data_IF_198898322955
#
_entry.id   IF_198898322955
#
_cell.length_a   1.000
_cell.length_b   1.000
_cell.length_c   1.000
_cell.angle_alpha   90.00
_cell.angle_beta   90.00
_cell.angle_gamma   90.00
#
_symmetry.space_group_name_H-M   'P 1'
#
loop_
_entity.id
_entity.type
_entity.pdbx_description
1 polymer ?
#
# COMPACT_ATOMS: atom_id res chain seq x y z
N UNK A 1 -8.08 -21.63 -31.22
CA UNK A 1 -8.97 -21.25 -29.90
C UNK A 1 -8.40 -19.71 -29.33
N UNK A 2 -9.29 -18.89 -29.63
CA UNK A 2 -8.36 -17.39 -29.17
C UNK A 2 -8.57 -17.07 -27.82
N UNK A 3 -9.54 -17.66 -27.11
CA UNK A 3 -10.17 -17.15 -26.37
C UNK A 3 -9.50 -16.92 -25.00
N UNK A 4 -8.24 -17.51 -24.89
CA UNK A 4 -6.68 -17.31 -24.04
C UNK A 4 -6.26 -16.21 -24.02
N UNK A 5 -5.74 -15.89 -25.56
CA UNK A 5 -5.20 -14.74 -25.49
C UNK A 5 -5.67 -13.30 -25.04
N UNK A 6 -6.60 -13.27 -25.25
CA UNK A 6 -7.32 -11.72 -24.55
C UNK A 6 -6.98 -11.98 -22.99
N UNK A 7 -7.92 -12.59 -22.43
CA UNK A 7 -7.79 -12.98 -20.73
C UNK A 7 -6.41 -13.11 -20.03
N UNK A 8 -5.11 -13.73 -21.07
CA UNK A 8 -3.61 -13.58 -20.79
C UNK A 8 -3.11 -12.34 -20.41
N UNK A 9 -3.44 -11.22 -22.07
CA UNK A 9 -3.22 -10.03 -21.67
C UNK A 9 -4.06 -9.08 -21.34
N UNK A 10 -4.76 -9.59 -20.35
CA UNK A 10 -5.96 -8.68 -19.55
C UNK A 10 -5.22 -8.64 -18.42
N UNK A 11 -4.79 -9.71 -17.34
CA UNK A 11 -4.15 -10.37 -16.61
C UNK A 11 -2.52 -9.51 -16.48
N UNK A 12 -1.67 -9.92 -17.61
CA UNK A 12 -0.51 -9.36 -17.53
C UNK A 12 -0.51 -8.00 -17.44
N UNK A 13 -1.44 -7.28 -18.34
CA UNK A 13 -1.61 -5.43 -17.87
C UNK A 13 -2.27 -5.07 -16.66
N UNK A 14 -3.07 -6.13 -16.08
CA UNK A 14 -3.69 -5.81 -14.66
C UNK A 14 -1.87 -5.82 -13.47
N UNK A 15 -1.19 -7.31 -13.69
CA UNK A 15 -0.50 -7.16 -13.14
C UNK A 15 0.85 -6.15 -12.87
N UNK A 16 1.06 -5.53 -14.55
CA UNK A 16 1.82 -4.81 -14.60
C UNK A 16 1.37 -3.51 -14.38
N UNK A 17 0.11 -3.07 -14.22
CA UNK A 17 -0.19 -1.97 -13.62
C UNK A 17 -0.33 -1.81 -12.10
N UNK A 18 -0.24 -3.12 -11.67
CA UNK A 18 -0.43 -2.84 -9.78
C UNK A 18 1.19 -2.95 -9.49
N UNK A 19 1.83 -3.60 -10.06
CA UNK A 19 3.40 -3.22 -10.01
C UNK A 19 3.99 -1.98 -9.80
N UNK A 20 3.59 -1.55 -10.86
CA UNK A 20 4.33 0.00 -11.06
C UNK A 20 3.40 0.71 -10.40
N UNK A 21 2.21 0.62 -9.79
CA UNK A 21 1.20 1.42 -8.63
C UNK A 21 2.27 1.11 -7.62
N UNK A 22 2.51 0.05 -7.02
CA UNK A 22 2.82 -0.18 -6.05
C UNK A 22 4.70 0.34 -5.78
N UNK A 23 5.41 0.26 -7.32
CA UNK A 23 6.86 1.05 -6.75
C UNK A 23 6.89 2.86 -6.50
N UNK A 24 5.61 3.25 -7.70
CA UNK A 24 5.54 4.56 -7.47
C UNK A 24 4.93 4.56 -5.71
N UNK A 25 4.26 4.01 -5.25
CA UNK A 25 4.12 3.99 -3.80
C UNK A 25 5.41 4.32 -2.76
N UNK A 26 5.76 3.10 -3.02
CA UNK A 26 6.94 2.48 -2.35
C UNK A 26 7.91 3.92 -2.43
N UNK A 27 8.34 4.62 -3.64
CA UNK A 27 9.06 5.54 -3.85
C UNK A 27 8.45 6.94 -2.84
N UNK A 28 7.37 7.36 -3.23
CA UNK A 28 6.76 8.34 -2.72
C UNK A 28 7.09 8.04 -1.02
N UNK A 29 6.77 7.16 -0.34
CA UNK A 29 7.36 6.96 1.06
C UNK A 29 8.33 7.06 1.40
N UNK A 30 9.42 6.16 0.69
CA UNK A 30 10.62 6.63 0.83
C UNK A 30 11.44 7.87 0.97
N UNK A 31 10.56 8.52 -0.17
CA UNK A 31 10.87 10.08 -0.36
C UNK A 31 10.52 11.01 0.85
N UNK A 32 9.50 10.50 1.43
CA UNK A 32 8.79 11.03 2.77
C UNK A 32 9.80 11.68 3.63
N UNK A 33 10.08 12.76 3.74
CA UNK A 33 10.60 13.29 5.63
C UNK A 33 10.70 12.68 6.63
N UNK A 34 9.53 12.67 7.32
CA UNK A 34 9.03 11.46 8.55
C UNK A 34 8.59 10.39 8.22
N UNK A 35 9.46 9.49 7.48
CA UNK A 35 8.81 8.18 6.77
C UNK A 35 10.15 6.91 7.93
N UNK A 36 10.98 8.15 8.02
CA UNK A 36 12.58 6.96 8.47
C UNK A 36 13.05 6.17 7.83
N UNK A 37 12.96 5.76 6.46
CA UNK A 37 12.48 4.91 5.39
C UNK A 37 13.88 4.04 5.87
N UNK A 38 15.40 4.54 6.27
CA UNK A 38 16.38 3.42 6.73
C UNK A 38 16.51 2.49 8.17
N UNK A 39 15.13 2.83 8.87
CA UNK A 39 14.97 2.21 10.26
C UNK A 39 14.18 0.86 9.77
N UNK A 40 13.79 0.68 8.77
CA UNK A 40 12.94 -0.58 8.46
C UNK A 40 14.04 -1.65 7.52
N UNK A 41 13.83 -2.97 8.03
CA UNK A 41 14.50 -3.89 7.83
C UNK A 41 13.61 -4.46 6.21
N UNK A 42 14.74 -5.35 5.63
CA UNK A 42 14.42 -5.90 4.19
C UNK A 42 12.80 -6.56 4.04
N UNK A 43 12.67 -7.27 5.09
CA UNK A 43 11.48 -8.52 5.54
C UNK A 43 10.03 -7.06 5.91
N UNK A 44 10.41 -5.82 6.36
CA UNK A 44 9.20 -5.10 6.36
C UNK A 44 8.86 -3.94 5.37
N UNK A 45 9.83 -4.08 4.03
CA UNK A 45 9.67 -3.77 2.86
C UNK A 45 9.07 -4.54 1.85
N UNK A 46 9.10 -5.62 2.29
CA UNK A 46 8.44 -6.79 1.71
C UNK A 46 7.15 -6.98 2.23
N UNK A 47 6.83 -6.88 3.34
CA UNK A 47 5.01 -6.52 3.81
C UNK A 47 4.81 -5.39 3.68
N UNK A 48 5.14 -4.22 3.34
CA UNK A 48 4.99 -3.09 3.08
C UNK A 48 4.33 -3.58 1.58
N UNK A 49 5.23 -4.03 0.78
CA UNK A 49 4.76 -4.31 -0.54
C UNK A 49 3.37 -4.88 -0.97
N UNK A 50 3.40 -5.95 -0.20
CA UNK A 50 2.15 -7.14 0.14
C UNK A 50 0.98 -6.08 0.71
N UNK A 51 1.08 -5.34 1.64
CA UNK A 51 0.08 -4.47 2.16
C UNK A 51 -0.15 -3.66 0.98
N UNK A 52 0.38 -3.09 -0.32
CA UNK A 52 0.10 -1.79 -1.14
C UNK A 52 -0.63 -2.23 -2.05
N UNK A 53 -0.35 -3.70 -2.21
CA UNK A 53 -1.26 -4.69 -3.65
C UNK A 53 -2.08 -5.10 -3.20
N UNK A 54 -2.43 -5.19 -1.68
CA UNK A 54 -3.88 -5.88 -1.11
C UNK A 54 -4.61 -4.32 -1.38
N UNK A 55 -3.94 -3.25 -0.99
CA UNK A 55 -4.89 -2.28 -0.87
C UNK A 55 -5.23 -1.68 -2.17
N UNK A 56 -4.32 -2.01 -2.87
CA UNK A 56 -4.62 -1.73 -4.64
C UNK A 56 -5.92 -2.41 -5.46
N UNK A 57 -5.38 -3.49 -4.89
CA UNK A 57 -6.66 -4.36 -5.21
C UNK A 57 -7.68 -4.24 -4.76
N UNK A 58 -8.11 -3.93 -3.73
CA UNK A 58 -9.29 -3.43 -2.56
C UNK A 58 -10.14 -2.15 -2.69
N UNK A 59 -9.26 -1.62 -3.80
CA UNK A 59 -9.98 -0.20 -3.98
C UNK A 59 -9.49 0.60 -5.49
N UNK A 60 -10.85 1.07 -5.63
CA UNK A 60 -10.56 1.54 -7.51
C UNK A 60 -9.38 2.67 -7.42
N UNK A 61 -9.30 2.91 -8.90
CA UNK A 61 -8.19 3.98 -9.06
C UNK A 61 -8.14 5.26 -8.48
N UNK A 62 -8.89 5.94 -8.65
CA UNK A 62 -9.52 7.12 -7.92
C UNK A 62 -9.26 7.28 -6.86
N UNK A 63 -9.24 6.26 -5.63
CA UNK A 63 -9.22 6.14 -4.66
C UNK A 63 -7.31 6.24 -4.43
N UNK A 64 -7.11 5.58 -4.87
CA UNK A 64 -5.22 4.90 -4.82
C UNK A 64 -4.69 5.90 -5.28
N UNK A 65 -5.51 7.19 -6.39
CA UNK A 65 -4.26 8.45 -6.43
C UNK A 65 -4.57 9.22 -5.67
N UNK A 66 -5.48 9.37 -4.77
CA UNK A 66 -6.05 10.23 -3.74
C UNK A 66 -4.97 10.19 -1.89
N UNK A 67 -4.52 8.73 -2.38
CA UNK A 67 -3.55 8.51 -0.54
C UNK A 67 -2.48 9.42 -0.91
N UNK A 68 -1.91 9.80 0.55
CA UNK A 68 -1.21 11.03 -0.04
C UNK A 68 0.54 9.99 0.78
N UNK A 69 0.96 9.21 -0.01
CA UNK A 69 2.06 8.16 0.60
C UNK A 69 3.21 9.44 1.08
N UNK A 70 3.41 9.84 0.31
CA UNK A 70 4.61 11.07 0.49
C UNK A 70 4.09 12.19 2.15
N UNK A 71 3.20 11.59 2.60
CA UNK A 71 3.03 12.15 4.06
C UNK A 71 3.01 10.99 5.25
N UNK A 72 3.28 9.51 5.05
CA UNK A 72 3.41 8.82 5.59
C UNK A 72 4.67 8.54 6.33
N UNK A 73 4.15 8.83 8.05
CA UNK A 73 5.24 8.88 9.38
C UNK A 73 5.89 7.71 9.31
N UNK A 74 7.13 7.28 9.97
CA UNK A 74 7.72 6.00 10.41
C UNK A 74 6.64 5.01 11.50
N UNK A 75 5.80 6.02 12.04
CA UNK A 75 4.35 5.60 13.02
C UNK A 75 3.48 4.98 12.20
N UNK A 76 3.31 5.64 11.12
CA UNK A 76 1.91 4.93 10.29
C UNK A 76 2.80 3.73 9.76
N UNK A 77 3.73 3.61 8.85
CA UNK A 77 3.98 2.35 8.44
C UNK A 77 4.50 1.58 9.43
N UNK A 78 4.56 1.81 10.48
CA UNK A 78 4.47 1.01 11.80
C UNK A 78 3.29 0.15 12.02
N UNK A 79 2.43 1.27 12.27
CA UNK A 79 0.94 0.58 12.07
C UNK A 79 0.78 -0.37 11.30
N UNK A 80 0.69 0.00 9.96
CA UNK A 80 0.46 -0.56 8.68
C UNK A 80 1.11 -2.16 9.27
N UNK A 81 2.26 -2.32 8.96
CA UNK A 81 3.12 -3.34 9.61
C UNK A 81 2.37 -4.14 10.81
N UNK A 82 1.72 -3.76 11.53
CA UNK A 82 1.58 -4.63 12.76
C UNK A 82 -0.21 -5.20 12.59
N UNK A 83 -0.59 -4.13 11.69
CA UNK A 83 -2.25 -4.47 10.95
C UNK A 83 -1.90 -5.80 9.84
N UNK A 84 -1.14 -5.36 9.42
CA UNK A 84 -0.77 -6.81 8.19
C UNK A 84 -0.40 -8.09 9.12
N UNK A 85 0.14 -7.73 10.11
CA UNK A 85 0.59 -8.75 11.44
C UNK A 85 1.89 -10.29 10.49
N UNK A 86 1.83 -10.89 10.99
CA UNK A 86 3.09 -11.79 10.52
C UNK A 86 3.02 -12.95 9.90
N UNK A 87 1.91 -13.45 9.58
CA UNK A 87 0.92 -14.03 9.04
C UNK A 87 1.02 -14.17 7.06
N UNK A 88 1.99 -14.27 6.44
CA UNK A 88 2.07 -14.23 4.99
C UNK A 88 0.69 -15.26 4.59
N UNK A 89 -0.12 -15.29 3.61
CA UNK A 89 -0.90 -15.60 2.70
C UNK A 89 -2.82 -16.30 3.70
N UNK A 90 -3.09 -15.32 4.59
CA UNK A 90 -3.95 -15.44 5.48
C UNK A 90 -4.67 -14.21 4.24
N UNK A 91 -6.19 -14.53 4.22
CA UNK A 91 -7.12 -13.07 4.04
C UNK A 91 -6.64 -12.31 4.56
N UNK A 92 -6.79 -10.92 4.56
CA UNK A 92 -6.76 -9.34 5.61
C UNK A 92 -7.62 -9.69 5.87
N UNK A 93 -8.62 -9.76 6.69
CA UNK A 93 -9.63 -9.06 7.42
C UNK A 93 -10.30 -7.60 6.52
N UNK A 94 -11.53 -7.61 6.20
CA UNK A 94 -12.54 -6.68 6.15
C UNK A 94 -11.90 -5.18 6.84
N UNK A 95 -12.11 -5.39 8.43
CA UNK A 95 -11.35 -4.61 9.23
C UNK A 95 -10.24 -3.86 9.29
N UNK A 96 -9.42 -5.34 8.89
CA UNK A 96 -7.94 -4.63 9.00
C UNK A 96 -7.59 -3.95 7.65
N UNK A 97 -8.41 -4.24 6.66
CA UNK A 97 -8.50 -3.40 5.40
C UNK A 97 -9.06 -2.16 6.03
N UNK A 98 -9.75 -1.94 6.16
CA UNK A 98 -10.62 -0.71 6.37
C UNK A 98 -9.73 0.40 7.35
N UNK A 99 -9.04 0.36 8.29
CA UNK A 99 -8.03 0.44 9.79
C UNK A 99 -6.51 0.86 8.66
N UNK A 100 -5.97 0.23 7.46
CA UNK A 100 -4.79 0.02 6.77
C UNK A 100 -4.89 1.15 5.73
N UNK A 101 -6.58 1.33 5.12
CA UNK A 101 -7.12 2.23 4.46
C UNK A 101 -7.55 3.26 5.05
N UNK A 102 -7.55 3.43 6.09
CA UNK A 102 -7.98 4.60 7.53
C UNK A 102 -6.57 5.25 7.73
N UNK A 103 -5.12 4.41 7.91
CA UNK A 103 -3.94 5.30 8.33
C UNK A 103 -3.51 5.92 6.66
N UNK A 104 -3.87 5.06 5.56
CA UNK A 104 -3.00 5.85 4.46
C UNK A 104 -3.55 7.16 3.95
N UNK A 105 -4.97 7.29 4.02
CA UNK A 105 -6.00 8.33 3.49
C UNK A 105 -6.31 9.56 5.00
N UNK A 106 -5.29 9.23 5.90
CA UNK A 106 -5.14 9.96 7.07
C UNK A 106 -4.14 11.53 6.70
N UNK A 107 -4.46 12.22 5.69
CA UNK A 107 -4.24 13.65 5.67
C UNK A 107 -5.17 14.72 6.35
N UNK A 108 -5.03 14.60 7.30
CA UNK A 108 -5.51 15.98 8.58
C UNK A 108 -6.06 15.61 9.59
N UNK A 109 -4.11 15.21 10.66
CA UNK A 109 -4.69 15.92 11.85
C UNK A 109 -3.68 15.91 12.78
N UNK A 110 -2.28 16.15 12.19
CA UNK A 110 -0.72 16.12 13.17
C UNK A 110 -0.34 18.30 12.73
N UNK A 111 -1.81 18.71 12.49
CA UNK A 111 -1.84 20.06 13.10
C UNK A 111 -2.69 20.97 13.69
N UNK A 112 -3.08 20.57 15.11
CA UNK A 112 -3.99 21.16 16.28
C UNK A 112 -3.95 20.41 17.22
N UNK A 113 -2.51 21.05 18.14
CA UNK A 113 -2.58 20.93 19.11
C UNK A 113 -1.91 22.26 19.58
N UNK A 114 -2.61 23.49 19.77
CA UNK A 114 -2.31 24.67 20.51
C UNK A 114 -2.31 24.85 21.95
#
# INVERSE_FOLDING_TARGET
MPSTSKEELGRRRFELQKEQAIEAAIEKIRRAPDAGWASFSGGDYTRLREILAEIWIGVDREKWQQYTFSTLTKEDIRELLELYGTAPGRAIPRATMEAMDAVISHTKNAGKKG
#
